data_IF_203524899121
#
_entry.id   IF_203524899121
#
_cell.length_a   1.000
_cell.length_b   1.000
_cell.length_c   1.000
_cell.angle_alpha   90.00
_cell.angle_beta   90.00
_cell.angle_gamma   90.00
#
_symmetry.space_group_name_H-M   'P 1'
#
loop_
_entity.id
_entity.type
_entity.pdbx_description
1 polymer ?
#
# COMPACT_ATOMS: atom_id res chain seq x y z
N UNK A 1 5.87 5.28 0.38
CA UNK A 1 5.37 3.81 -0.79
C UNK A 1 5.21 3.20 1.00
N UNK A 2 3.71 2.08 0.65
CA UNK A 2 3.63 0.90 1.28
C UNK A 2 4.61 -0.47 1.10
N UNK A 3 5.19 -0.97 2.21
CA UNK A 3 5.59 -2.29 1.49
C UNK A 3 5.01 -3.38 2.46
N UNK A 4 4.97 -4.55 1.87
CA UNK A 4 4.23 -5.54 2.42
C UNK A 4 5.45 -7.09 2.07
N UNK A 5 5.47 -7.54 3.36
CA UNK A 5 6.27 -8.72 3.85
C UNK A 5 6.24 -9.33 5.11
N UNK A 6 6.26 -10.55 4.77
CA UNK A 6 6.72 -11.64 6.09
C UNK A 6 4.70 -11.22 6.74
N UNK A 7 3.51 -10.90 5.67
CA UNK A 7 2.24 -10.91 6.57
C UNK A 7 2.45 -9.49 7.12
N UNK A 8 2.87 -8.37 6.96
CA UNK A 8 3.36 -7.32 7.96
C UNK A 8 2.98 -6.40 6.62
N UNK A 9 2.89 -5.22 7.06
CA UNK A 9 2.50 -3.65 6.23
C UNK A 9 3.79 -2.43 6.88
N UNK A 10 4.41 -1.93 6.27
CA UNK A 10 5.64 -0.55 6.77
C UNK A 10 5.00 0.58 5.94
N UNK A 11 4.80 1.51 6.35
CA UNK A 11 4.98 2.92 5.68
C UNK A 11 6.51 3.47 5.31
N UNK A 12 6.94 3.66 3.98
CA UNK A 12 8.33 4.35 3.81
C UNK A 12 8.01 5.76 3.57
N UNK A 13 8.93 6.25 4.01
CA UNK A 13 8.68 7.81 3.18
C UNK A 13 9.83 9.40 4.26
N UNK A 14 11.09 9.44 3.23
CA UNK A 14 11.49 10.46 3.76
C UNK A 14 12.44 9.95 4.86
N UNK A 15 13.28 8.40 4.46
CA UNK A 15 13.82 7.40 4.95
C UNK A 15 13.48 7.01 6.15
N UNK A 16 11.49 7.29 7.01
CA UNK A 16 11.30 7.13 7.93
C UNK A 16 10.28 5.38 7.61
N UNK A 17 10.48 5.06 8.84
CA UNK A 17 9.32 3.60 9.02
C UNK A 17 8.70 4.28 9.85
N UNK A 18 7.21 3.85 9.16
CA UNK A 18 5.77 3.42 10.36
C UNK A 18 5.53 1.99 10.05
N UNK A 19 5.71 1.04 11.28
CA UNK A 19 4.92 -0.05 10.85
C UNK A 19 3.70 -0.01 11.80
N UNK A 20 2.94 -1.24 10.61
CA UNK A 20 1.06 -0.90 10.57
C UNK A 20 1.06 -2.06 11.49
N UNK A 21 0.32 -1.97 12.48
CA UNK A 21 0.17 -3.29 13.87
C UNK A 21 -1.51 -3.22 12.90
N UNK A 22 -1.93 -4.52 12.25
CA UNK A 22 -2.99 -5.14 12.52
C UNK A 22 -3.52 -6.28 13.22
N UNK A 23 -4.52 -6.08 13.81
CA UNK A 23 -4.91 -7.01 15.43
C UNK A 23 -5.27 -8.39 14.74
N UNK A 24 -5.77 -8.19 13.45
CA UNK A 24 -6.49 -9.60 13.14
C UNK A 24 -6.69 -9.56 11.50
N UNK A 25 -6.03 -10.37 10.77
CA UNK A 25 -5.91 -10.30 9.31
C UNK A 25 -6.76 -11.54 8.76
N UNK A 26 -8.24 -11.65 8.55
CA UNK A 26 -8.41 -13.04 8.39
C UNK A 26 -8.84 -13.38 6.76
N UNK A 27 -8.29 -12.18 5.73
CA UNK A 27 -8.75 -12.46 4.52
C UNK A 27 -6.51 -12.43 4.03
N UNK A 28 -5.73 -12.42 4.32
CA UNK A 28 -4.66 -12.04 4.04
C UNK A 28 -4.26 -10.66 3.28
N UNK A 29 -3.11 -10.62 3.37
CA UNK A 29 -2.20 -9.78 2.21
C UNK A 29 -2.33 -9.47 0.74
N UNK A 30 -3.47 -9.45 0.12
CA UNK A 30 -3.76 -9.97 -1.42
C UNK A 30 -3.75 -8.28 -2.33
N UNK A 31 -4.84 -7.64 -1.68
CA UNK A 31 -4.91 -6.46 -2.74
C UNK A 31 -4.90 -5.18 -1.69
N UNK A 32 -4.56 -4.03 -1.95
CA UNK A 32 -3.87 -2.87 -1.36
C UNK A 32 -5.13 -1.76 -2.80
N UNK A 33 -6.06 -0.92 -1.80
CA UNK A 33 -6.39 0.26 -2.72
C UNK A 33 -5.43 1.21 -2.25
N UNK A 34 -5.51 2.05 -3.30
CA UNK A 34 -4.92 3.32 -3.01
C UNK A 34 -5.38 4.75 -3.46
N UNK A 35 -5.55 5.28 -2.31
CA UNK A 35 -6.33 6.48 -2.82
C UNK A 35 -5.55 8.28 -2.62
N UNK A 36 -5.86 8.60 -4.02
CA UNK A 36 -4.87 10.27 -4.67
C UNK A 36 -6.29 11.14 -4.40
N UNK A 37 -6.03 11.95 -2.76
CA UNK A 37 -6.65 13.41 -2.82
C UNK A 37 -5.51 14.44 -2.91
N UNK A 38 -5.40 14.79 -4.90
CA UNK A 38 -4.23 15.75 -4.75
C UNK A 38 -4.70 16.94 -3.94
N UNK A 39 -5.42 17.51 -3.99
CA UNK A 39 -5.54 18.98 -3.79
C UNK A 39 -5.52 19.30 -2.27
N UNK A 40 -5.99 18.13 -1.78
CA UNK A 40 -6.11 18.09 0.11
C UNK A 40 -4.62 17.67 0.51
N UNK A 41 -3.52 17.25 -0.51
CA UNK A 41 -2.15 16.16 -0.13
C UNK A 41 -2.43 15.21 0.62
N UNK A 42 -3.59 14.39 0.27
CA UNK A 42 -3.89 13.06 1.23
C UNK A 42 -3.58 12.10 -0.08
N UNK A 43 -2.82 10.78 0.89
CA UNK A 43 -2.25 9.74 0.01
C UNK A 43 -2.60 8.44 0.78
N UNK A 44 -3.87 7.74 0.90
CA UNK A 44 -3.94 6.70 1.90
C UNK A 44 -4.22 5.58 1.00
N UNK A 45 -3.58 4.42 2.09
CA UNK A 45 -3.60 3.17 1.75
C UNK A 45 -4.39 2.19 2.28
N UNK A 46 -5.18 1.19 2.14
CA UNK A 46 -6.27 0.56 2.59
C UNK A 46 -6.03 -1.36 1.93
N UNK A 47 -6.02 -2.11 2.87
CA UNK A 47 -5.91 -3.18 2.80
C UNK A 47 -7.56 -3.52 2.25
N UNK A 48 -8.20 -4.04 1.17
CA UNK A 48 -9.25 -3.99 0.11
C UNK A 48 -9.12 -6.19 0.01
N UNK A 49 -8.64 -6.87 0.57
CA UNK A 49 -8.12 -8.01 0.03
C UNK A 49 -10.29 -8.56 1.10
N UNK A 50 -10.82 -8.31 2.05
CA UNK A 50 -11.94 -8.47 2.91
C UNK A 50 -13.08 -7.53 2.11
N UNK A 51 -14.35 -7.90 2.52
CA UNK A 51 -15.46 -7.02 2.25
C UNK A 51 -15.76 -5.61 2.77
N UNK A 52 -14.81 -5.71 4.20
CA UNK A 52 -14.95 -4.15 4.58
C UNK A 52 -12.96 -4.07 4.60
N UNK A 53 -12.97 -2.78 3.84
CA UNK A 53 -11.80 -1.85 3.63
C UNK A 53 -10.87 -1.56 4.85
N UNK A 54 -9.97 -1.73 5.32
CA UNK A 54 -9.15 -1.67 6.51
C UNK A 54 -7.75 -0.46 5.92
N UNK A 55 -8.20 0.61 6.73
CA UNK A 55 -7.43 1.80 6.74
C UNK A 55 -5.49 1.56 7.52
N UNK A 56 -4.99 1.29 6.70
CA UNK A 56 -3.42 1.28 6.69
C UNK A 56 -2.62 2.68 6.87
N UNK A 57 -2.61 3.27 6.30
CA UNK A 57 -1.97 4.40 6.25
C UNK A 57 -2.49 5.73 5.61
N UNK A 58 -2.02 7.06 6.17
CA UNK A 58 -2.23 8.14 5.20
C UNK A 58 -0.80 8.95 5.55
N UNK A 59 -0.23 9.59 4.10
CA UNK A 59 0.55 10.50 4.10
C UNK A 59 -0.51 11.44 4.20
N UNK A 60 0.52 12.67 4.92
CA UNK A 60 -0.22 14.24 4.40
C UNK A 60 1.24 14.80 3.96
N UNK A 61 1.16 15.41 2.56
CA UNK A 61 1.74 16.11 2.02
C UNK A 61 1.36 17.34 1.10
N UNK A 62 1.94 17.96 0.70
CA UNK A 62 1.74 19.10 -0.32
C UNK A 62 2.59 18.53 -1.46
N UNK A 63 1.86 18.19 -2.35
CA UNK A 63 2.47 17.81 -3.76
C UNK A 63 2.80 18.87 -4.86
N UNK A 64 3.75 18.75 -5.08
CA UNK A 64 4.56 20.41 -6.08
C UNK A 64 4.36 20.36 -7.29
N UNK A 65 4.25 18.43 -8.06
CA UNK A 65 4.38 17.89 -9.27
C UNK A 65 3.42 16.42 -9.39
N UNK A 66 3.10 16.16 -10.35
CA UNK A 66 2.23 15.15 -10.35
C UNK A 66 2.47 13.52 -10.02
N UNK A 67 2.31 13.28 -9.23
CA UNK A 67 2.22 11.59 -8.80
C UNK A 67 2.00 10.39 -9.85
N UNK A 68 2.98 9.44 -9.90
CA UNK A 68 2.68 8.27 -10.99
C UNK A 68 2.52 7.38 -10.02
N UNK A 69 1.95 6.81 -10.34
CA UNK A 69 1.60 5.23 -9.03
C UNK A 69 3.36 4.14 -9.84
N UNK A 70 3.77 3.85 -8.47
CA UNK A 70 5.44 2.73 -8.61
C UNK A 70 4.58 1.48 -7.79
N UNK A 71 5.85 0.68 -8.65
CA UNK A 71 5.66 -0.69 -7.71
C UNK A 71 6.90 -0.93 -7.71
N UNK A 72 7.32 -1.81 -6.66
CA UNK A 72 8.78 -2.02 -6.69
C UNK A 72 9.17 -3.81 -6.17
N UNK A 73 9.49 -4.87 -6.45
CA UNK A 73 9.57 -6.14 -6.37
C UNK A 73 11.59 -6.20 -5.62
N UNK A 74 11.16 -6.62 -4.46
CA UNK A 74 12.11 -7.47 -4.11
C UNK A 74 12.99 -8.86 -4.40
N UNK A 75 14.20 -8.99 -5.33
CA UNK A 75 14.29 -10.66 -5.60
C UNK A 75 15.66 -10.56 -4.54
N UNK A 76 15.34 -11.11 -3.54
CA UNK A 76 16.01 -12.39 -2.50
C UNK A 76 15.84 -13.78 -3.14
N UNK A 77 16.98 -15.14 -3.33
CA UNK A 77 16.58 -16.07 -3.22
C UNK A 77 15.24 -16.70 -3.16
N UNK A 78 14.90 -16.27 -2.39
CA UNK A 78 13.46 -16.64 -1.38
C UNK A 78 12.37 -16.25 -1.83
N UNK A 79 11.88 -15.13 -2.66
CA UNK A 79 11.42 -14.40 -3.06
C UNK A 79 10.79 -13.96 -5.04
N UNK A 80 11.41 -15.40 -5.47
CA UNK A 80 10.90 -15.37 -7.01
C UNK A 80 9.68 -15.38 -7.24
N UNK A 81 8.54 -15.22 -6.70
CA UNK A 81 7.38 -15.49 -7.15
C UNK A 81 6.60 -14.28 -6.84
N UNK A 82 7.18 -13.18 -6.32
CA UNK A 82 6.30 -11.58 -6.40
C UNK A 82 5.64 -11.27 -7.71
N UNK A 83 4.26 -11.32 -7.70
CA UNK A 83 3.79 -10.94 -8.83
C UNK A 83 2.75 -9.72 -7.99
N UNK A 84 2.09 -8.29 -9.01
CA UNK A 84 1.11 -7.93 -8.18
C UNK A 84 0.44 -7.24 -10.17
N UNK A 85 -0.75 -7.51 -10.10
CA UNK A 85 -1.85 -6.96 -11.10
C UNK A 85 -2.57 -5.76 -10.79
N UNK A 86 -2.85 -4.83 -11.55
CA UNK A 86 -3.76 -3.66 -11.60
C UNK A 86 -5.16 -4.26 -11.39
N UNK A 87 -5.91 -4.24 -10.44
CA UNK A 87 -7.18 -4.78 -10.76
C UNK A 87 -7.91 -3.52 -11.52
N UNK A 88 -9.25 -4.35 -12.51
CA UNK A 88 -9.88 -3.42 -13.20
C UNK A 88 -10.53 -2.87 -12.17
N UNK A 89 -11.18 -1.16 -12.97
CA UNK A 89 -12.16 -0.75 -11.51
C UNK A 89 -13.49 -1.04 -12.43
N UNK A 90 -14.08 -2.28 -11.31
CA UNK A 90 -15.61 -2.95 -11.63
C UNK A 90 -16.91 -1.63 -11.79
N UNK A 91 -16.94 -1.00 -12.86
CA UNK A 91 -17.68 -0.18 -13.37
C UNK A 91 -19.44 -0.16 -13.39
#
# INVERSE_FOLDING_TARGET
MLLCKDNHYSAWHDYKVTEIRLSQHPAGFQKVGVFLNWPAGILSFFDISSDTPVHLHTFFCRFTEPVYPALWFWFTLEMYKCSAALCDLQG
#
